data_IF_115012462424
#
_entry.id   IF_115012462424
#
_cell.length_a   1.000
_cell.length_b   1.000
_cell.length_c   1.000
_cell.angle_alpha   90.00
_cell.angle_beta   90.00
_cell.angle_gamma   90.00
#
_symmetry.space_group_name_H-M   'P 1'
#
loop_
_entity.id
_entity.type
_entity.pdbx_description
1 polymer ?
#
# COMPACT_ATOMS: atom_id res chain seq x y z
N UNK A 1 -66.58 -53.34 1.65
CA UNK A 1 -65.41 -52.90 2.35
C UNK A 1 -64.93 -51.44 2.29
N UNK A 2 -64.87 -50.88 3.17
CA UNK A 2 -64.94 -49.29 2.75
C UNK A 2 -63.16 -49.49 3.06
N UNK A 3 -62.68 -48.77 1.92
CA UNK A 3 -61.12 -47.90 1.94
C UNK A 3 -60.30 -46.56 2.72
N UNK A 4 -60.55 -47.05 4.04
CA UNK A 4 -60.24 -45.78 4.89
C UNK A 4 -59.18 -45.08 4.40
N UNK A 5 -58.89 -44.55 3.29
CA UNK A 5 -58.03 -43.67 3.53
C UNK A 5 -57.22 -42.54 4.64
N UNK A 6 -56.99 -43.74 5.47
CA UNK A 6 -56.36 -43.20 6.27
C UNK A 6 -55.26 -42.19 6.45
N UNK A 7 -54.69 -41.21 6.41
CA UNK A 7 -53.82 -40.79 6.43
C UNK A 7 -52.70 -40.79 7.70
N UNK A 8 -51.72 -41.49 6.78
CA UNK A 8 -50.73 -42.14 7.88
C UNK A 8 -49.91 -41.14 8.87
N UNK A 9 -50.30 -40.49 9.42
CA UNK A 9 -50.06 -39.08 10.52
C UNK A 9 -48.63 -39.59 11.28
N UNK A 10 -48.50 -41.34 11.58
CA UNK A 10 -47.26 -40.68 12.16
C UNK A 10 -45.66 -41.19 10.97
N UNK A 11 -46.17 -41.64 9.79
CA UNK A 11 -45.65 -41.52 8.82
C UNK A 11 -45.43 -40.21 8.06
N UNK A 12 -45.95 -39.35 7.97
CA UNK A 12 -46.24 -37.99 7.93
C UNK A 12 -44.96 -37.06 9.24
N UNK A 13 -45.25 -37.41 10.20
CA UNK A 13 -44.83 -37.15 11.35
C UNK A 13 -43.27 -37.68 11.24
N UNK A 14 -42.87 -39.15 11.18
CA UNK A 14 -41.29 -39.22 11.04
C UNK A 14 -40.69 -38.75 9.66
N UNK A 15 -41.64 -38.57 8.58
CA UNK A 15 -41.06 -37.51 7.63
C UNK A 15 -40.30 -36.11 7.87
N UNK A 16 -41.00 -35.61 8.37
CA UNK A 16 -40.84 -34.36 8.68
C UNK A 16 -39.49 -34.73 9.40
N UNK A 17 -39.24 -35.70 10.83
CA UNK A 17 -38.19 -35.35 11.99
C UNK A 17 -37.08 -35.85 11.01
N UNK A 18 -37.06 -36.75 9.74
CA UNK A 18 -36.15 -36.88 9.15
C UNK A 18 -35.46 -35.73 8.39
N UNK A 19 -36.31 -34.85 7.93
CA UNK A 19 -36.05 -33.64 6.79
C UNK A 19 -35.29 -32.51 7.62
N UNK A 20 -35.80 -32.31 8.77
CA UNK A 20 -35.51 -30.96 9.70
C UNK A 20 -33.96 -32.16 10.49
N UNK A 21 -33.76 -33.05 10.63
CA UNK A 21 -32.11 -33.82 10.94
C UNK A 21 -31.10 -33.96 9.97
N UNK A 22 -32.22 -33.71 8.39
CA UNK A 22 -31.12 -34.24 7.25
C UNK A 22 -30.84 -32.41 7.32
N UNK A 23 -31.84 -31.33 7.47
CA UNK A 23 -31.43 -30.17 7.14
C UNK A 23 -30.45 -29.59 8.17
N UNK A 24 -30.75 -30.63 9.50
CA UNK A 24 -29.46 -29.61 10.52
C UNK A 24 -28.31 -30.22 10.26
N UNK A 25 -28.07 -31.31 10.23
CA UNK A 25 -26.99 -32.45 9.87
C UNK A 25 -26.05 -31.48 8.47
N UNK A 26 -26.78 -31.39 7.26
CA UNK A 26 -26.40 -30.56 6.19
C UNK A 26 -25.66 -29.20 6.74
N UNK A 27 -26.39 -28.47 7.01
CA UNK A 27 -25.96 -27.02 7.89
C UNK A 27 -24.21 -26.69 9.01
N UNK A 28 -24.18 -28.19 9.89
CA UNK A 28 -23.38 -28.84 10.65
C UNK A 28 -22.30 -29.31 9.83
N UNK A 29 -22.34 -29.91 8.35
CA UNK A 29 -21.57 -30.42 7.36
C UNK A 29 -20.66 -29.13 6.96
N UNK A 30 -21.35 -28.07 6.88
CA UNK A 30 -21.44 -27.14 5.81
C UNK A 30 -20.31 -25.61 6.98
N UNK A 31 -20.73 -25.74 8.24
CA UNK A 31 -19.75 -24.98 8.63
C UNK A 31 -18.03 -25.79 9.52
N UNK A 32 -18.39 -27.08 9.52
CA UNK A 32 -17.47 -27.96 9.51
C UNK A 32 -16.48 -27.60 8.34
N UNK A 33 -17.07 -28.07 6.99
CA UNK A 33 -16.34 -27.94 5.73
C UNK A 33 -15.75 -26.39 5.86
N UNK A 34 -16.24 -25.31 5.87
CA UNK A 34 -16.16 -24.30 5.94
C UNK A 34 -15.26 -23.55 6.71
N UNK A 35 -14.82 -23.94 8.29
CA UNK A 35 -14.48 -23.64 8.88
C UNK A 35 -14.86 -22.44 9.65
N UNK A 36 -16.08 -22.13 9.03
CA UNK A 36 -16.84 -20.59 9.55
C UNK A 36 -18.01 -21.02 10.48
N UNK A 37 -18.24 -20.61 11.72
CA UNK A 37 -19.33 -20.52 12.38
C UNK A 37 -20.39 -19.88 11.99
N UNK A 38 -20.65 -18.56 11.22
CA UNK A 38 -21.68 -18.40 10.26
C UNK A 38 -20.91 -18.18 9.10
N UNK A 39 -22.09 -19.03 8.25
CA UNK A 39 -21.52 -19.15 7.00
C UNK A 39 -22.82 -18.33 6.05
N UNK A 40 -23.81 -18.55 6.71
CA UNK A 40 -25.54 -17.93 6.20
C UNK A 40 -26.06 -16.36 6.85
N UNK A 41 -26.43 -15.40 6.23
CA UNK A 41 -27.18 -14.44 7.03
C UNK A 41 -28.36 -15.19 8.14
N UNK A 42 -28.83 -16.16 7.56
CA UNK A 42 -29.84 -17.12 8.82
C UNK A 42 -29.41 -17.41 10.10
N UNK A 43 -27.59 -17.69 9.81
CA UNK A 43 -26.80 -18.06 10.78
C UNK A 43 -27.01 -17.13 11.92
N UNK A 44 -26.54 -15.99 11.36
CA UNK A 44 -26.81 -14.71 12.06
C UNK A 44 -26.20 -13.33 11.25
N UNK A 45 -27.52 -12.83 11.17
CA UNK A 45 -27.16 -11.65 10.07
C UNK A 45 -26.30 -10.34 10.42
N UNK A 46 -26.20 -10.42 11.57
CA UNK A 46 -25.28 -9.12 12.05
C UNK A 46 -24.17 -9.36 12.50
N UNK A 47 -23.91 -10.59 12.66
CA UNK A 47 -22.74 -11.04 12.86
C UNK A 47 -22.18 -11.12 11.32
N UNK A 48 -22.54 -11.62 10.63
CA UNK A 48 -21.78 -11.86 9.45
C UNK A 48 -21.85 -10.36 8.53
N UNK A 49 -22.62 -9.32 8.83
CA UNK A 49 -22.72 -7.94 8.25
C UNK A 49 -21.23 -7.78 8.83
N UNK A 50 -21.10 -7.32 10.58
CA UNK A 50 -19.78 -7.54 11.25
C UNK A 50 -18.56 -7.88 10.48
N UNK A 51 -18.54 -9.39 10.30
CA UNK A 51 -17.78 -10.10 9.29
C UNK A 51 -17.23 -9.65 8.34
N UNK A 52 -18.34 -8.95 7.32
CA UNK A 52 -18.06 -8.73 6.15
C UNK A 52 -17.46 -7.25 5.78
N UNK A 53 -17.29 -6.43 6.92
CA UNK A 53 -17.13 -5.48 7.12
C UNK A 53 -15.79 -5.27 7.62
N UNK A 54 -15.53 -6.10 8.65
CA UNK A 54 -14.11 -6.17 9.10
C UNK A 54 -13.64 -6.98 8.00
N UNK A 55 -14.08 -7.87 7.30
CA UNK A 55 -13.20 -8.27 5.92
C UNK A 55 -12.22 -7.38 5.06
N UNK A 56 -13.55 -6.34 4.61
CA UNK A 56 -13.56 -5.48 3.89
C UNK A 56 -12.23 -4.10 4.04
N UNK A 57 -12.03 -3.98 5.71
CA UNK A 57 -11.56 -3.09 6.33
C UNK A 57 -10.25 -3.61 6.08
N UNK A 58 -9.72 -4.78 6.45
CA UNK A 58 -9.06 -6.00 6.57
C UNK A 58 -7.78 -6.00 5.24
N UNK A 59 -8.93 -5.88 4.38
CA UNK A 59 -8.00 -5.71 2.81
C UNK A 59 -7.93 -4.14 2.31
N UNK A 60 -8.66 -3.34 3.11
CA UNK A 60 -7.98 -1.82 2.65
C UNK A 60 -6.76 -1.72 3.47
N UNK A 61 -6.48 -2.13 4.44
CA UNK A 61 -5.97 -1.98 5.31
C UNK A 61 -4.52 -2.86 5.65
N UNK A 62 -4.46 -3.65 4.15
CA UNK A 62 -3.52 -4.68 3.29
C UNK A 62 -2.78 -3.55 2.19
N UNK A 63 -3.78 -2.86 1.68
CA UNK A 63 -3.51 -2.17 0.66
C UNK A 63 -2.57 -0.79 1.18
N UNK A 64 -3.06 -0.55 2.30
CA UNK A 64 -2.93 1.10 3.05
C UNK A 64 -1.10 0.78 3.85
N UNK A 65 -1.01 -0.67 4.12
CA UNK A 65 0.66 -1.49 4.40
C UNK A 65 1.43 -0.97 3.11
N UNK A 66 1.02 -1.56 1.72
CA UNK A 66 1.86 -1.66 0.85
C UNK A 66 1.86 -0.32 0.30
N UNK A 67 1.12 1.14 0.10
CA UNK A 67 1.31 2.15 -0.04
C UNK A 67 2.03 2.83 0.98
N UNK A 68 2.42 2.59 2.28
CA UNK A 68 3.07 3.16 2.77
C UNK A 68 4.25 2.32 3.23
N UNK A 69 4.39 1.46 2.85
CA UNK A 69 6.31 0.90 2.24
C UNK A 69 6.49 1.28 0.87
N UNK A 70 6.03 1.49 -0.31
CA UNK A 70 5.73 2.20 -1.29
C UNK A 70 6.69 3.60 -0.96
N UNK A 71 5.79 4.40 -0.47
CA UNK A 71 6.18 5.46 0.19
C UNK A 71 7.39 5.76 0.93
N UNK A 72 7.84 4.72 2.27
CA UNK A 72 8.93 4.40 2.50
C UNK A 72 10.49 4.62 1.18
N UNK A 73 9.99 3.63 0.79
CA UNK A 73 10.81 3.49 -0.51
C UNK A 73 11.04 4.96 -1.54
N UNK A 74 9.77 5.17 -1.86
CA UNK A 74 10.04 6.88 -2.41
C UNK A 74 11.09 7.36 -1.57
N UNK A 75 11.04 7.78 -0.43
CA UNK A 75 11.86 8.89 0.23
C UNK A 75 12.75 8.62 0.68
N UNK A 76 13.40 6.88 0.39
CA UNK A 76 14.50 6.24 0.65
C UNK A 76 15.48 6.99 -0.61
N UNK A 77 15.16 6.52 -1.62
CA UNK A 77 15.57 6.75 -2.87
C UNK A 77 15.65 8.43 -2.95
N UNK A 78 14.74 9.25 -2.74
CA UNK A 78 14.90 10.58 -2.71
C UNK A 78 16.12 11.24 -1.44
N UNK A 79 16.48 10.58 -0.36
CA UNK A 79 17.37 10.64 0.78
C UNK A 79 18.63 10.39 0.21
N UNK A 80 18.81 9.04 -0.37
CA UNK A 80 19.83 8.69 -1.05
C UNK A 80 20.44 9.65 -2.48
N UNK A 81 19.57 10.21 -3.01
CA UNK A 81 20.38 11.01 -4.04
C UNK A 81 20.10 12.58 -3.25
N UNK A 82 19.68 13.03 -2.69
CA UNK A 82 19.80 14.62 -1.35
C UNK A 82 21.42 14.44 -0.88
N UNK A 83 21.70 12.54 -0.47
CA UNK A 83 23.26 12.35 -0.38
C UNK A 83 24.74 12.42 -1.09
N UNK A 84 24.07 12.23 -2.68
CA UNK A 84 24.77 12.14 -3.53
C UNK A 84 25.36 13.75 -3.66
N UNK A 85 23.94 14.74 -3.54
CA UNK A 85 24.18 15.91 -4.06
C UNK A 85 24.62 16.58 -3.01
N UNK A 86 24.69 16.18 -1.60
CA UNK A 86 25.03 17.11 -0.56
C UNK A 86 26.92 16.73 -0.88
N UNK A 87 27.81 15.30 -1.25
CA UNK A 87 28.57 15.02 -1.46
C UNK A 87 29.38 16.09 -2.61
N UNK A 88 28.35 16.32 -3.82
CA UNK A 88 28.94 17.15 -5.10
C UNK A 88 28.94 18.88 -4.58
N UNK A 89 28.25 19.50 -3.65
CA UNK A 89 28.48 20.42 -3.42
C UNK A 89 29.12 20.38 -2.39
N UNK A 90 30.12 19.58 -1.35
CA UNK A 90 31.06 19.79 -0.62
C UNK A 90 32.32 20.00 -1.50
N UNK A 91 32.45 19.12 -2.74
CA UNK A 91 33.70 19.21 -3.50
C UNK A 91 33.38 20.43 -4.65
N UNK A 92 32.32 21.27 -4.91
CA UNK A 92 32.30 22.43 -5.52
C UNK A 92 32.66 23.61 -4.21
N UNK A 93 32.38 23.45 -3.28
CA UNK A 93 32.75 24.59 -1.93
C UNK A 93 34.67 23.95 -2.35
N UNK A 94 34.86 23.12 -2.08
CA UNK A 94 36.72 22.89 -1.87
C UNK A 94 37.23 23.24 -3.30
N UNK A 95 36.37 23.22 -4.33
CA UNK A 95 36.99 24.14 -5.81
C UNK A 95 36.75 25.39 -5.74
N UNK A 96 35.76 25.83 -5.10
CA UNK A 96 35.84 27.76 -5.25
C UNK A 96 37.01 28.31 -4.17
N UNK A 97 37.32 27.51 -2.69
CA UNK A 97 38.00 27.96 -2.22
C UNK A 97 39.44 27.57 -2.48
N UNK A 98 39.91 26.50 -3.07
CA UNK A 98 41.09 25.89 -4.00
C UNK A 98 41.10 27.43 -5.20
N UNK A 99 40.10 27.65 -6.52
CA UNK A 99 40.39 29.14 -7.00
C UNK A 99 40.31 30.09 -6.35
N UNK A 100 39.83 30.22 -5.18
CA UNK A 100 40.20 31.96 -4.54
C UNK A 100 41.70 31.83 -4.10
N UNK A 101 42.40 30.95 -4.06
CA UNK A 101 43.71 31.13 -3.49
C UNK A 101 44.54 31.80 -4.90
N UNK A 102 45.28 32.79 -4.23
CA UNK A 102 45.96 33.97 -5.24
C UNK A 102 47.17 33.26 -6.08
N UNK A 103 47.40 32.16 -5.51
CA UNK A 103 48.71 31.25 -5.95
C UNK A 103 48.86 30.57 -7.36
N UNK A 104 47.25 30.06 -7.53
CA UNK A 104 46.87 29.61 -9.48
C UNK A 104 46.99 30.39 -10.16
N UNK A 105 47.40 30.06 -11.38
CA UNK A 105 47.53 30.77 -12.38
C UNK A 105 46.42 30.84 -13.20
N UNK A 106 46.19 31.70 -14.24
CA UNK A 106 44.52 31.84 -14.83
C UNK A 106 44.68 30.21 -15.53
N UNK A 107 45.43 29.58 -15.88
CA UNK A 107 45.21 28.14 -16.85
C UNK A 107 44.52 27.51 -15.68
N UNK A 108 45.91 27.17 -14.53
CA UNK A 108 44.52 26.60 -13.20
C UNK A 108 43.12 26.38 -13.12
N UNK A 109 43.37 27.90 -12.53
CA UNK A 109 41.53 28.67 -12.29
C UNK A 109 40.65 28.14 -13.47
N UNK A 110 40.82 27.82 -14.78
CA UNK A 110 40.09 27.65 -15.62
C UNK A 110 40.15 26.26 -15.55
N UNK A 111 40.54 25.37 -15.80
CA UNK A 111 40.52 24.29 -15.33
C UNK A 111 39.76 23.49 -14.22
N UNK A 112 39.83 24.52 -12.55
CA UNK A 112 39.34 24.44 -11.97
C UNK A 112 37.61 24.73 -12.10
N UNK A 113 37.57 25.54 -13.00
CA UNK A 113 36.00 26.38 -13.57
C UNK A 113 36.02 25.24 -14.29
N UNK A 114 36.39 24.42 -15.11
CA UNK A 114 35.39 23.30 -15.89
C UNK A 114 34.94 22.13 -15.44
N UNK A 115 36.03 21.64 -13.97
CA UNK A 115 35.38 20.81 -13.26
C UNK A 115 34.30 21.20 -12.42
N UNK A 116 34.09 22.67 -12.02
CA UNK A 116 32.83 23.31 -11.27
C UNK A 116 31.52 22.74 -11.75
N UNK A 117 31.75 23.17 -13.56
CA UNK A 117 30.90 23.56 -14.27
C UNK A 117 29.78 22.01 -15.08
N UNK A 118 31.08 21.19 -14.92
CA UNK A 118 30.83 19.78 -14.38
C UNK A 118 30.07 19.34 -13.63
N UNK A 119 30.59 19.16 -12.23
CA UNK A 119 30.09 18.90 -11.38
C UNK A 119 28.75 19.38 -11.34
N UNK A 120 28.05 20.82 -11.24
CA UNK A 120 26.82 21.68 -11.66
C UNK A 120 26.02 20.73 -12.34
N UNK A 121 26.47 20.81 -13.40
CA UNK A 121 25.58 20.02 -14.18
C UNK A 121 25.24 18.48 -13.41
N UNK A 122 25.98 17.70 -12.71
CA UNK A 122 25.86 16.44 -12.57
C UNK A 122 24.76 16.69 -10.99
N UNK A 123 24.69 17.98 -10.56
CA UNK A 123 23.96 17.77 -9.60
C UNK A 123 22.50 18.30 -10.43
N UNK A 124 22.01 18.60 -11.38
CA UNK A 124 20.94 18.80 -12.10
C UNK A 124 20.86 17.47 -12.90
N UNK A 125 21.56 17.09 -13.33
CA UNK A 125 21.59 15.43 -13.86
C UNK A 125 20.70 14.71 -12.89
N UNK A 126 21.06 14.25 -11.32
CA UNK A 126 21.10 13.84 -10.13
C UNK A 126 19.35 14.24 -10.31
N UNK A 127 19.25 15.27 -10.11
CA UNK A 127 17.63 16.14 -9.73
C UNK A 127 16.99 15.76 -11.17
N UNK A 128 17.42 15.59 -11.78
CA UNK A 128 15.98 15.55 -13.16
C UNK A 128 15.49 13.55 -13.07
N UNK A 129 16.90 13.11 -13.30
CA UNK A 129 17.18 11.48 -13.69
C UNK A 129 16.61 10.65 -12.39
N UNK A 130 16.27 11.20 -10.82
CA UNK A 130 15.82 10.84 -9.92
C UNK A 130 14.52 10.64 -9.79
N UNK A 131 13.71 8.88 -10.19
CA UNK A 131 12.20 9.43 -10.16
C UNK A 131 12.33 7.43 -9.49
N UNK A 132 10.30 7.98 -9.54
CA UNK A 132 9.98 6.60 -8.86
C UNK A 132 9.10 6.13 -9.10
N UNK A 133 8.72 5.24 -10.13
CA UNK A 133 7.90 4.69 -10.88
C UNK A 133 7.00 5.92 -12.04
N UNK A 134 8.25 6.92 -12.77
CA UNK A 134 8.10 7.79 -13.73
C UNK A 134 7.49 8.97 -12.97
N UNK A 135 7.57 9.47 -11.49
CA UNK A 135 7.20 10.50 -10.72
C UNK A 135 8.51 11.07 -10.57
N UNK A 136 8.94 12.44 -10.95
CA UNK A 136 10.47 12.68 -10.40
C UNK A 136 10.25 13.13 -8.55
N UNK A 137 11.39 13.05 -8.57
CA UNK A 137 11.29 13.20 -6.76
C UNK A 137 11.64 14.18 -6.79
N UNK A 138 12.72 15.31 -7.25
CA UNK A 138 13.78 16.36 -6.98
C UNK A 138 13.53 17.27 -7.81
N UNK A 139 12.82 17.21 -8.93
CA UNK A 139 12.62 18.19 -9.87
C UNK A 139 11.92 19.33 -9.96
N UNK A 140 11.07 19.17 -8.74
CA UNK A 140 9.95 19.93 -8.32
C UNK A 140 8.67 19.80 -9.28
N UNK A 141 7.37 20.30 -8.12
CA UNK A 141 6.34 20.64 -8.48
C UNK A 141 5.52 19.46 -8.39
N UNK A 142 5.61 17.99 -7.86
CA UNK A 142 5.03 16.65 -7.80
C UNK A 142 4.77 17.09 -6.38
N UNK A 143 3.82 17.32 -6.04
CA UNK A 143 2.80 16.75 -4.36
C UNK A 143 2.64 15.31 -4.90
N UNK A 144 3.38 14.29 -4.00
CA UNK A 144 3.29 13.13 -3.92
C UNK A 144 2.56 12.80 -2.40
N UNK A 145 0.93 11.99 -2.80
CA UNK A 145 0.24 12.02 -2.12
C UNK A 145 0.02 10.22 -1.70
N UNK A 146 0.22 9.66 -0.79
CA UNK A 146 0.16 8.35 -0.28
C UNK A 146 -1.14 8.15 0.58
N UNK A 147 -2.08 7.37 0.23
CA UNK A 147 -3.29 6.56 0.67
C UNK A 147 -3.16 5.55 1.95
N UNK A 148 -3.09 6.16 2.62
CA UNK A 148 -2.79 5.30 4.20
C UNK A 148 -3.59 4.33 5.29
N UNK A 149 -4.77 5.17 5.35
CA UNK A 149 -6.10 5.46 5.98
C UNK A 149 -6.76 4.40 5.12
N UNK A 150 -8.33 4.40 5.84
CA UNK A 150 -9.32 3.63 5.87
C UNK A 150 -10.51 4.54 5.11
N UNK A 151 -10.46 5.81 4.64
CA UNK A 151 -11.53 6.90 4.38
C UNK A 151 -10.33 7.95 3.23
N UNK A 152 -11.15 8.86 2.79
CA UNK A 152 -10.81 9.91 1.72
C UNK A 152 -10.04 10.78 2.72
N UNK A 153 -10.17 11.07 3.95
CA UNK A 153 -10.15 12.04 4.60
C UNK A 153 -9.09 12.56 4.80
N UNK A 154 -8.30 13.82 4.44
CA UNK A 154 -6.93 14.71 4.37
C UNK A 154 -5.90 13.63 5.57
N UNK A 155 -6.84 13.11 6.93
CA UNK A 155 -6.24 12.71 8.29
C UNK A 155 -5.66 11.17 7.62
N UNK A 156 -6.00 10.92 6.54
CA UNK A 156 -5.47 9.49 5.75
C UNK A 156 -4.55 9.10 5.13
N UNK A 157 -3.94 10.62 4.82
CA UNK A 157 -3.23 10.78 4.04
C UNK A 157 -2.13 11.31 3.87
N UNK A 158 -1.01 10.67 3.58
CA UNK A 158 0.08 11.66 3.47
C UNK A 158 1.20 12.34 2.24
N UNK A 159 1.30 13.69 2.39
CA UNK A 159 1.79 14.15 1.63
C UNK A 159 3.25 14.38 1.87
N UNK A 160 4.29 14.58 0.45
CA UNK A 160 5.54 15.70 0.17
C UNK A 160 5.32 15.94 -0.98
N UNK A 161 6.21 17.10 -0.66
CA UNK A 161 6.68 17.94 -2.00
C UNK A 161 7.81 18.61 -1.74
#
# INVERSE_FOLDING_TARGET
MGITLGLNISSLTAQRELRKTSDALSRVFEKLSSGKRINRASDDAAGLAIADRLRSDRQVAAVAIRNANDGISTVNIADSALGEISGVLTRLAELAEQSANGVFSVTQRSALSNEFVALASEIERIAVTTEFNGVKLLSGGASVQLQVGFDSASTAQISYS
#
